data_IF_771861427568
#
_entry.id   IF_771861427568
#
_cell.length_a   1.000
_cell.length_b   1.000
_cell.length_c   1.000
_cell.angle_alpha   90.00
_cell.angle_beta   90.00
_cell.angle_gamma   90.00
#
_symmetry.space_group_name_H-M   'P 1'
#
loop_
_entity.id
_entity.type
_entity.pdbx_description
1 polymer ?
#
# COMPACT_ATOMS: atom_id res chain seq x y z
N UNK A 1 18.42 3.59 3.12
CA UNK A 1 17.95 3.79 2.10
C UNK A 1 16.63 4.25 1.12
N UNK A 2 16.97 4.47 0.07
CA UNK A 2 15.49 4.96 -0.25
C UNK A 2 15.51 3.89 -1.94
N UNK A 3 14.10 3.09 -1.84
CA UNK A 3 13.59 2.28 -2.98
C UNK A 3 12.81 2.69 -3.57
N UNK A 4 13.01 3.22 -5.25
CA UNK A 4 11.93 3.78 -5.81
C UNK A 4 11.88 2.54 -7.49
N UNK A 5 10.05 2.39 -7.04
CA UNK A 5 9.71 1.70 -8.53
C UNK A 5 8.98 2.43 -9.51
N UNK A 6 9.78 2.68 -10.56
CA UNK A 6 9.43 3.08 -11.64
C UNK A 6 7.67 2.20 -11.91
N UNK A 7 7.02 3.15 -12.28
CA UNK A 7 5.79 2.10 -12.75
C UNK A 7 5.12 2.47 -14.36
N UNK A 8 5.59 2.24 -15.66
CA UNK A 8 5.03 3.08 -17.24
C UNK A 8 3.38 3.20 -16.89
N UNK A 9 3.49 4.31 -17.41
CA UNK A 9 2.01 5.33 -17.20
C UNK A 9 0.79 4.22 -18.48
N UNK A 10 1.52 3.50 -19.15
CA UNK A 10 0.73 2.82 -20.19
C UNK A 10 0.53 1.15 -19.43
N UNK A 11 0.92 0.85 -17.97
CA UNK A 11 0.86 -0.26 -17.55
C UNK A 11 -0.33 -0.49 -16.98
N UNK A 12 -1.49 -1.42 -17.54
CA UNK A 12 -2.60 -1.87 -17.05
C UNK A 12 -2.75 -2.94 -15.98
N UNK A 13 -3.36 -2.05 -14.95
CA UNK A 13 -3.41 -2.94 -13.63
C UNK A 13 -5.36 -3.10 -13.29
N UNK A 14 -5.77 -4.53 -12.26
CA UNK A 14 -6.90 -4.02 -12.07
C UNK A 14 -7.43 -3.30 -11.11
N UNK A 15 -8.01 -2.62 -11.48
CA UNK A 15 -8.56 -1.01 -10.79
C UNK A 15 -9.36 -1.49 -9.39
N UNK A 16 -9.00 -1.12 -7.94
CA UNK A 16 -10.24 -1.18 -6.83
C UNK A 16 -11.24 -0.61 -7.40
N UNK A 17 -12.46 -1.64 -6.63
CA UNK A 17 -13.25 -1.22 -6.46
C UNK A 17 -13.93 -2.62 -7.77
N UNK A 18 -13.52 -3.49 -8.52
CA UNK A 18 -14.09 -4.26 -9.32
C UNK A 18 -14.19 -3.41 -10.87
N UNK A 19 -13.55 -1.98 -11.14
CA UNK A 19 -13.78 -1.87 -12.41
C UNK A 19 -13.25 -2.43 -13.82
N UNK A 20 -12.23 -3.85 -13.52
CA UNK A 20 -11.60 -4.35 -14.50
C UNK A 20 -10.02 -3.58 -14.57
N UNK A 21 -9.81 -3.87 -15.88
CA UNK A 21 -8.24 -3.51 -16.12
C UNK A 21 -8.09 -2.54 -16.61
N UNK A 22 -7.53 -0.93 -16.34
CA UNK A 22 -7.17 0.13 -16.69
C UNK A 22 -6.25 0.42 -16.74
N UNK A 23 -5.24 1.57 -18.04
CA UNK A 23 -4.08 1.95 -17.99
C UNK A 23 -3.72 2.98 -16.45
N UNK A 24 -2.48 2.55 -16.33
CA UNK A 24 -2.18 4.00 -14.64
C UNK A 24 -2.83 4.92 -15.12
N UNK A 25 -2.54 5.44 -15.95
CA UNK A 25 -2.44 6.93 -16.51
C UNK A 25 -4.18 6.97 -16.70
N UNK A 26 -5.44 6.58 -16.84
CA UNK A 26 -6.52 6.70 -16.56
C UNK A 26 -7.33 6.52 -15.11
N UNK A 27 -7.13 5.85 -14.37
CA UNK A 27 -7.16 5.34 -13.40
C UNK A 27 -7.76 6.66 -12.73
N UNK A 28 -6.93 7.21 -12.39
CA UNK A 28 -7.19 9.04 -11.58
C UNK A 28 -8.22 9.93 -12.22
N UNK A 29 -8.24 9.72 -13.59
CA UNK A 29 -9.34 10.17 -14.25
C UNK A 29 -10.76 9.40 -14.40
N UNK A 30 -10.82 8.19 -14.37
CA UNK A 30 -11.89 7.34 -13.69
C UNK A 30 -12.44 7.59 -12.37
N UNK A 31 -11.69 7.83 -11.67
CA UNK A 31 -11.68 8.02 -9.92
C UNK A 31 -12.31 9.11 -10.03
N UNK A 32 -12.13 10.36 -10.42
CA UNK A 32 -12.78 11.84 -10.65
C UNK A 32 -14.21 11.62 -11.22
N UNK A 33 -14.40 10.40 -11.94
CA UNK A 33 -15.77 10.81 -12.68
C UNK A 33 -16.25 9.59 -11.88
N UNK A 34 -16.23 8.97 -11.40
CA UNK A 34 -17.19 8.29 -10.60
C UNK A 34 -17.09 9.24 -9.13
N UNK A 35 -16.49 8.86 -8.08
CA UNK A 35 -17.13 10.12 -6.96
C UNK A 35 -16.36 11.03 -6.70
N UNK A 36 -16.00 12.08 -6.96
CA UNK A 36 -15.08 13.75 -7.08
C UNK A 36 -14.89 13.79 -5.89
N UNK A 37 -13.93 14.27 -5.15
CA UNK A 37 -12.60 14.43 -5.63
C UNK A 37 -11.59 13.21 -5.04
N UNK A 38 -11.96 12.05 -5.67
CA UNK A 38 -11.50 10.72 -4.89
C UNK A 38 -9.99 9.86 -6.18
N UNK A 39 -10.46 10.86 -7.17
CA UNK A 39 -9.13 9.94 -8.25
C UNK A 39 -8.01 9.55 -7.37
N UNK A 40 -7.30 10.76 -6.88
CA UNK A 40 -6.06 10.06 -5.99
C UNK A 40 -5.87 8.66 -5.08
N UNK A 41 -6.86 9.00 -4.36
CA UNK A 41 -6.97 7.64 -3.67
C UNK A 41 -7.68 6.61 -4.16
N UNK A 42 -8.62 6.25 -5.35
CA UNK A 42 -8.91 5.35 -6.28
C UNK A 42 -7.09 4.87 -6.96
N UNK A 43 -6.79 6.07 -7.41
CA UNK A 43 -5.45 5.15 -7.87
C UNK A 43 -4.75 4.95 -6.39
N UNK A 44 -4.27 5.64 -5.49
CA UNK A 44 -3.54 4.89 -4.42
C UNK A 44 -4.01 3.54 -3.84
N UNK A 45 -5.09 3.47 -4.07
CA UNK A 45 -5.76 1.91 -3.81
C UNK A 45 -5.58 1.28 -4.70
N UNK A 46 -5.60 1.23 -6.04
CA UNK A 46 -5.47 0.41 -7.49
C UNK A 46 -4.04 0.16 -6.93
N UNK A 47 -3.05 0.63 -6.69
CA UNK A 47 -1.31 0.76 -6.78
C UNK A 47 -1.00 -0.15 -5.50
N UNK A 48 -2.09 0.25 -4.46
CA UNK A 48 -1.58 -0.69 -3.05
C UNK A 48 -2.28 -2.32 -3.39
N UNK A 49 -2.99 -2.43 -4.41
CA UNK A 49 -3.74 -3.36 -4.43
C UNK A 49 -2.56 -4.60 -5.72
N UNK A 50 -1.73 -3.56 -6.73
CA UNK A 50 -1.35 -3.91 -8.18
C UNK A 50 0.50 -3.97 -6.86
N UNK A 51 0.58 -3.50 -6.11
CA UNK A 51 1.64 -3.72 -5.48
C UNK A 51 1.93 -4.62 -4.67
N UNK A 52 0.59 -5.02 -4.34
CA UNK A 52 0.70 -5.50 -2.94
C UNK A 52 1.43 -4.81 -1.40
N UNK A 53 0.80 -3.71 -1.45
CA UNK A 53 1.62 -2.80 -0.29
C UNK A 53 1.05 -1.93 0.32
N UNK A 54 0.94 -1.05 1.62
CA UNK A 54 0.01 -0.35 1.70
C UNK A 54 0.46 0.94 1.00
N UNK A 55 0.19 2.26 1.03
CA UNK A 55 0.03 3.41 0.25
C UNK A 55 -0.17 4.21 1.60
N UNK A 56 1.17 4.70 2.50
CA UNK A 56 0.76 5.48 3.67
C UNK A 56 0.54 7.13 3.08
N UNK A 57 1.21 7.73 2.04
CA UNK A 57 0.86 8.92 1.47
C UNK A 57 0.98 8.91 -0.13
N UNK A 58 0.99 10.21 0.04
CA UNK A 58 1.02 10.10 -1.92
C UNK A 58 1.27 11.78 -2.02
N UNK A 59 2.26 12.14 -2.88
CA UNK A 59 2.59 13.03 -3.82
C UNK A 59 2.44 13.56 -5.14
N UNK A 60 1.18 14.66 -5.52
CA UNK A 60 1.41 14.71 -6.79
C UNK A 60 1.88 16.13 -7.82
N UNK A 61 3.09 15.74 -8.09
CA UNK A 61 3.85 16.14 -8.96
C UNK A 61 3.28 16.64 -10.47
N UNK A 62 4.16 18.20 -11.02
CA UNK A 62 3.91 18.72 -12.01
C UNK A 62 3.98 17.68 -13.59
N UNK A 63 3.15 17.82 -14.30
CA UNK A 63 3.68 17.06 -15.71
C UNK A 63 5.50 17.04 -15.98
N UNK A 64 5.80 18.49 -15.85
CA UNK A 64 7.26 18.33 -16.25
C UNK A 64 8.53 17.43 -15.59
N UNK A 65 8.06 16.21 -14.65
CA UNK A 65 8.50 14.88 -14.12
C UNK A 65 7.98 14.40 -15.10
N UNK A 66 7.41 14.27 -16.07
CA UNK A 66 6.68 12.41 -16.91
C UNK A 66 8.29 12.54 -17.52
N UNK A 67 8.64 11.28 -17.89
CA UNK A 67 10.02 10.89 -17.68
C UNK A 67 11.18 10.66 -17.55
N UNK A 68 11.58 10.95 -16.07
CA UNK A 68 12.80 11.15 -15.19
C UNK A 68 12.97 10.08 -14.91
N UNK A 69 14.18 9.85 -14.78
CA UNK A 69 14.46 8.42 -13.78
C UNK A 69 14.63 8.32 -12.59
N UNK A 70 14.54 7.56 -11.70
CA UNK A 70 14.49 7.81 -9.86
C UNK A 70 15.75 9.03 -10.03
N UNK A 71 17.13 9.14 -9.90
CA UNK A 71 17.79 10.03 -9.58
C UNK A 71 17.45 11.61 -10.74
N UNK A 72 17.03 11.70 -11.03
CA UNK A 72 16.80 12.65 -11.76
C UNK A 72 15.67 13.59 -11.02
N UNK A 73 14.32 12.41 -10.78
CA UNK A 73 12.98 12.94 -9.50
C UNK A 73 14.22 13.53 -8.02
N UNK A 74 14.77 12.53 -7.65
CA UNK A 74 15.46 12.55 -6.54
C UNK A 74 16.40 14.18 -6.30
N UNK A 75 17.25 14.67 -7.77
CA UNK A 75 17.50 15.95 -7.85
C UNK A 75 16.61 17.01 -7.82
N UNK A 76 15.38 16.66 -8.75
CA UNK A 76 14.60 17.92 -8.72
C UNK A 76 14.39 17.90 -7.40
N UNK A 77 13.92 16.97 -6.62
CA UNK A 77 13.27 17.49 -5.20
C UNK A 77 14.17 17.87 -4.61
N UNK A 78 15.53 17.55 -4.30
CA UNK A 78 16.40 18.72 -3.58
C UNK A 78 16.58 19.61 -3.85
N UNK A 79 16.69 20.16 -5.06
CA UNK A 79 16.71 21.56 -5.68
C UNK A 79 15.65 21.96 -5.67
N UNK A 80 14.30 21.55 -5.36
CA UNK A 80 13.14 22.42 -5.30
C UNK A 80 12.30 22.51 -4.16
N UNK A 81 13.16 22.51 -3.06
CA UNK A 81 12.77 22.45 -1.65
C UNK A 81 11.26 23.28 -1.18
N UNK A 82 11.48 24.77 -1.50
CA UNK A 82 10.71 25.55 -1.35
C UNK A 82 9.16 25.27 -1.99
N UNK A 83 9.51 24.86 -3.52
CA UNK A 83 8.37 24.57 -4.11
C UNK A 83 7.76 23.04 -3.67
N UNK A 84 8.45 22.62 -2.78
CA UNK A 84 7.63 21.30 -1.93
C UNK A 84 7.14 21.78 -1.13
N UNK A 85 7.12 22.65 -0.46
CA UNK A 85 5.99 23.21 0.64
C UNK A 85 4.82 23.96 -0.20
N UNK A 86 5.02 24.79 -1.09
CA UNK A 86 3.61 25.20 -1.81
C UNK A 86 2.89 24.28 -2.20
N UNK A 87 3.26 22.71 -2.58
CA UNK A 87 2.40 21.44 -3.06
C UNK A 87 1.90 20.99 -2.06
N UNK A 88 1.89 21.60 -1.05
CA UNK A 88 0.64 21.25 0.29
C UNK A 88 -0.51 21.82 -0.12
N UNK A 89 -0.36 23.52 -0.57
CA UNK A 89 -1.42 24.60 -0.33
C UNK A 89 -2.32 23.96 -1.96
N UNK A 90 -1.71 23.45 -2.73
CA UNK A 90 -2.26 23.31 -3.92
C UNK A 90 -3.69 21.40 -3.69
N UNK A 91 -3.87 20.92 -2.42
CA UNK A 91 -4.11 19.48 -2.80
C UNK A 91 -3.31 18.37 -3.19
N UNK A 92 -2.39 19.07 -3.55
CA UNK A 92 -1.15 17.72 -3.98
C UNK A 92 -0.72 16.62 -3.15
N UNK A 93 -1.23 16.09 -2.18
CA UNK A 93 -0.38 15.47 -0.93
C UNK A 93 -1.65 15.56 0.12
N UNK A 94 -1.69 14.24 0.88
CA UNK A 94 -1.72 14.04 2.08
C UNK A 94 -1.24 13.88 2.93
N UNK A 95 0.16 14.22 2.91
CA UNK A 95 1.49 13.93 4.18
C UNK A 95 1.19 15.51 4.85
N UNK A 96 1.19 15.36 6.19
CA UNK A 96 1.13 16.27 7.19
C UNK A 96 2.40 17.01 6.93
N UNK A 97 2.75 18.28 7.47
CA UNK A 97 3.90 19.09 7.60
C UNK A 97 5.03 18.37 8.39
N UNK A 98 4.91 17.63 9.06
CA UNK A 98 6.01 16.56 9.71
C UNK A 98 6.02 15.45 9.09
N UNK A 99 5.42 15.04 8.39
CA UNK A 99 5.79 13.57 7.06
C UNK A 99 6.90 14.13 6.42
N UNK A 100 5.92 15.72 5.84
CA UNK A 100 6.74 16.17 4.55
C UNK A 100 7.63 16.71 5.36
N UNK A 101 8.51 17.32 5.88
CA UNK A 101 9.56 17.69 6.27
C UNK A 101 10.90 15.70 6.72
N UNK A 102 9.84 15.04 7.58
CA UNK A 102 10.92 13.46 7.35
C UNK A 102 10.63 13.50 5.66
N UNK A 103 10.24 13.56 4.87
CA UNK A 103 10.63 13.15 3.62
C UNK A 103 11.52 13.85 2.92
N UNK A 104 11.48 15.31 3.04
CA UNK A 104 12.61 16.35 2.32
C UNK A 104 13.71 15.61 3.49
N UNK A 105 13.93 15.71 4.58
CA UNK A 105 15.29 15.41 5.03
C UNK A 105 15.81 14.14 4.52
N UNK A 106 15.08 13.23 4.47
CA UNK A 106 15.36 11.70 4.20
C UNK A 106 15.86 11.74 2.79
N UNK A 107 15.34 12.66 1.75
CA UNK A 107 15.47 13.15 0.43
C UNK A 107 17.24 13.46 0.12
N UNK A 108 17.13 14.15 1.11
CA UNK A 108 18.53 15.07 1.46
C UNK A 108 19.63 14.39 2.30
N UNK A 109 19.34 13.57 3.13
CA UNK A 109 20.59 12.85 3.49
C UNK A 109 21.41 11.35 3.10
N UNK A 110 20.23 11.26 2.07
CA UNK A 110 20.37 9.57 1.22
C UNK A 110 21.74 9.89 0.23
N UNK A 111 22.36 8.78 0.35
CA UNK A 111 23.82 9.09 -1.04
C UNK A 111 22.90 8.21 -1.99
N UNK A 112 23.65 8.76 -3.12
CA UNK A 112 22.73 8.03 -4.35
C UNK A 112 23.23 6.85 -4.67
N UNK A 113 24.18 5.93 -4.09
CA UNK A 113 24.70 4.58 -3.82
C UNK A 113 23.40 3.72 -3.26
N UNK A 114 22.83 4.46 -2.10
CA UNK A 114 22.08 3.97 -1.27
C UNK A 114 20.24 4.22 -1.81
N UNK A 115 20.13 4.55 -2.95
CA UNK A 115 19.18 4.64 -4.00
C UNK A 115 18.99 3.43 -4.92
N UNK A 116 17.94 2.72 -4.60
CA UNK A 116 17.35 1.36 -5.51
C UNK A 116 16.54 1.69 -6.47
N UNK A 117 16.69 1.95 -7.69
CA UNK A 117 16.04 1.88 -8.43
C UNK A 117 15.57 0.75 -9.34
N UNK A 118 14.01 0.32 -9.85
CA UNK A 118 13.31 -0.94 -10.51
C UNK A 118 12.21 -0.17 -11.17
N UNK A 119 13.50 -0.31 -12.68
CA UNK A 119 11.75 0.01 -13.61
C UNK A 119 10.88 -1.01 -13.88
N UNK A 120 9.48 -1.10 -13.94
CA UNK A 120 8.93 -2.90 -14.18
C UNK A 120 8.91 -2.99 -15.58
N UNK A 121 9.35 -1.86 -16.68
CA UNK A 121 9.37 -2.29 -18.29
C UNK A 121 10.38 -2.93 -18.50
N UNK A 122 11.32 -3.32 -17.38
CA UNK A 122 12.68 -3.74 -17.94
C UNK A 122 12.26 -5.32 -18.14
N UNK A 123 11.82 -5.84 -16.87
CA UNK A 123 11.60 -7.48 -16.71
C UNK A 123 10.16 -8.23 -15.85
N UNK A 124 9.64 -7.31 -15.63
CA UNK A 124 8.28 -7.34 -14.89
C UNK A 124 7.22 -7.20 -15.64
N UNK A 125 7.14 -6.50 -16.77
CA UNK A 125 5.70 -6.41 -17.90
C UNK A 125 6.25 -7.17 -18.98
N UNK A 126 4.78 -8.01 -19.61
CA UNK A 126 4.63 -8.75 -20.81
C UNK A 126 3.70 -7.85 -21.76
N UNK A 127 3.70 -8.00 -22.77
CA UNK A 127 2.74 -7.56 -23.89
C UNK A 127 1.78 -8.72 -23.99
N UNK A 128 0.83 -8.19 -23.70
CA UNK A 128 -0.63 -8.90 -23.74
C UNK A 128 -1.83 -8.34 -25.01
N UNK A 129 -2.37 -9.11 -25.32
CA UNK A 129 -3.95 -8.69 -25.93
C UNK A 129 -5.36 -9.19 -24.96
N UNK A 130 -5.92 -7.90 -24.46
CA UNK A 130 -6.98 -8.00 -23.80
C UNK A 130 -8.14 -8.23 -24.76
N UNK A 131 -9.10 -9.19 -24.18
CA UNK A 131 -10.33 -9.32 -24.95
C UNK A 131 -11.20 -8.80 -25.86
N UNK A 132 -10.61 -7.23 -25.52
CA UNK A 132 -11.44 -6.38 -26.97
C UNK A 132 -10.24 -6.10 -27.77
N UNK A 133 -9.38 -7.18 -28.05
CA UNK A 133 -8.45 -6.99 -28.75
C UNK A 133 -6.86 -5.67 -28.94
N UNK A 134 -7.39 -4.47 -27.66
CA UNK A 134 -6.39 -3.75 -26.98
C UNK A 134 -4.78 -4.45 -26.70
N UNK A 135 -3.75 -3.70 -26.85
CA UNK A 135 -2.10 -4.28 -26.72
C UNK A 135 -2.48 -3.89 -25.28
N UNK A 136 -1.81 -4.39 -24.61
CA UNK A 136 -1.74 -3.96 -22.91
C UNK A 136 -0.16 -4.63 -22.37
N UNK A 137 0.22 -3.81 -21.72
CA UNK A 137 1.41 -3.87 -21.00
C UNK A 137 0.97 -4.42 -19.32
N UNK A 138 1.05 -5.95 -19.17
CA UNK A 138 0.54 -6.51 -18.07
C UNK A 138 1.59 -6.54 -16.76
N UNK A 139 1.38 -6.91 -16.11
CA UNK A 139 2.46 -7.18 -14.79
C UNK A 139 2.03 -8.65 -14.82
N UNK A 140 3.20 -9.67 -14.42
CA UNK A 140 3.46 -10.72 -14.28
C UNK A 140 3.37 -11.16 -12.74
N UNK A 141 1.66 -11.01 -11.93
CA UNK A 141 1.91 -11.26 -11.02
C UNK A 141 2.71 -11.79 -9.33
N UNK A 142 3.26 -12.91 -10.21
CA UNK A 142 4.53 -13.73 -9.56
C UNK A 142 5.41 -12.95 -8.91
N UNK A 143 6.35 -12.00 -10.30
CA UNK A 143 7.21 -11.14 -9.96
C UNK A 143 6.93 -10.00 -9.22
N UNK A 144 6.28 -9.79 -9.26
CA UNK A 144 5.58 -8.55 -8.71
C UNK A 144 5.40 -8.48 -7.07
N UNK A 145 4.83 -9.57 -6.97
CA UNK A 145 5.12 -10.15 -5.57
C UNK A 145 5.93 -10.70 -4.76
N UNK A 146 7.22 -11.42 -5.52
CA UNK A 146 8.86 -11.24 -4.60
C UNK A 146 9.17 -9.90 -5.19
N UNK A 147 9.32 -9.13 -5.77
CA UNK A 147 9.37 -7.58 -5.77
C UNK A 147 9.35 -7.13 -4.29
N UNK A 148 7.99 -6.90 -4.68
CA UNK A 148 7.52 -6.00 -3.71
C UNK A 148 7.89 -6.46 -2.01
N UNK A 149 7.71 -7.84 -1.72
CA UNK A 149 8.02 -8.13 -0.70
C UNK A 149 10.05 -8.31 -0.63
N UNK A 150 10.76 -8.29 -1.37
CA UNK A 150 12.14 -7.73 -1.37
C UNK A 150 12.27 -6.46 -1.53
N UNK A 151 11.31 -5.11 -1.49
CA UNK A 151 11.76 -4.19 -1.66
C UNK A 151 10.86 -3.18 -0.29
N UNK A 152 9.69 -3.70 -0.32
CA UNK A 152 9.04 -3.36 0.81
C UNK A 152 8.63 -3.72 2.28
N UNK A 153 9.96 -4.99 2.31
CA UNK A 153 9.94 -5.46 3.94
C UNK A 153 10.15 -4.48 4.76
N UNK A 154 10.07 -4.28 5.99
CA UNK A 154 10.07 -3.65 7.34
C UNK A 154 11.08 -4.58 7.85
N UNK A 155 11.91 -4.14 7.86
CA UNK A 155 13.40 -5.07 8.66
C UNK A 155 12.72 -5.50 9.99
N UNK A 156 12.46 -4.13 10.90
CA UNK A 156 11.60 -4.56 12.30
C UNK A 156 10.80 -5.64 12.58
N UNK A 157 9.55 -5.35 11.39
CA UNK A 157 8.40 -6.45 11.35
C UNK A 157 9.28 -7.85 10.96
N UNK A 158 10.42 -7.50 9.87
CA UNK A 158 11.10 -9.14 9.71
C UNK A 158 11.57 -9.34 10.98
N UNK A 159 12.06 -8.87 11.66
CA UNK A 159 13.12 -9.19 12.68
C UNK A 159 12.29 -9.65 14.07
N UNK A 160 11.01 -8.87 14.15
CA UNK A 160 10.34 -9.32 15.17
C UNK A 160 9.52 -10.79 15.16
N UNK A 161 9.16 -11.74 13.56
CA UNK A 161 8.85 -12.62 13.71
C UNK A 161 7.47 -12.82 14.11
N UNK A 162 6.70 -11.92 14.76
CA UNK A 162 5.40 -12.62 15.71
C UNK A 162 4.65 -13.09 14.43
N UNK A 163 3.69 -14.14 15.28
CA UNK A 163 2.83 -14.79 14.59
C UNK A 163 1.48 -13.82 14.10
N UNK A 164 1.06 -13.53 13.52
CA UNK A 164 -0.17 -13.06 12.54
C UNK A 164 -1.05 -13.62 12.20
N UNK A 165 -2.37 -13.58 13.15
CA UNK A 165 -3.58 -14.27 12.35
C UNK A 165 -4.78 -13.19 11.90
N UNK A 166 -5.13 -13.73 10.60
CA UNK A 166 -6.23 -12.71 10.26
C UNK A 166 -7.41 -13.17 10.37
N UNK A 167 -8.77 -11.98 10.26
CA UNK A 167 -10.14 -13.22 10.51
C UNK A 167 -10.55 -11.84 9.78
N UNK A 168 -11.54 -12.55 8.64
CA UNK A 168 -12.60 -11.51 8.04
C UNK A 168 -13.91 -11.24 8.80
N UNK A 169 -14.16 -10.11 9.23
CA UNK A 169 -15.25 -9.97 9.92
C UNK A 169 -16.73 -9.62 8.65
N UNK A 170 -16.33 -9.17 7.81
CA UNK A 170 -17.17 -8.78 6.83
C UNK A 170 -18.22 -10.06 6.13
N UNK A 171 -18.72 -9.57 5.24
CA UNK A 171 -19.75 -10.51 3.76
C UNK A 171 -18.80 -10.39 2.92
N UNK A 172 -17.93 -9.52 2.66
CA UNK A 172 -16.93 -9.66 1.34
C UNK A 172 -16.33 -10.85 1.59
N UNK A 173 -15.68 -11.71 0.55
CA UNK A 173 -15.00 -12.83 0.45
C UNK A 173 -13.78 -11.98 0.05
N UNK A 174 -12.40 -13.11 0.08
CA UNK A 174 -11.48 -12.33 0.43
C UNK A 174 -10.37 -11.39 0.68
N UNK A 175 -11.05 -10.56 1.54
CA UNK A 175 -10.62 -9.22 2.47
C UNK A 175 -9.51 -9.58 3.40
N UNK A 176 -9.95 -11.17 3.77
CA UNK A 176 -8.52 -11.77 4.77
C UNK A 176 -7.10 -12.10 3.58
N UNK A 177 -7.48 -12.49 2.57
CA UNK A 177 -6.76 -12.86 2.07
C UNK A 177 -5.45 -11.40 1.49
N UNK A 178 -6.29 -10.51 0.78
CA UNK A 178 -5.68 -9.07 0.66
C UNK A 178 -4.74 -8.89 1.89
N UNK A 179 -5.59 -8.69 2.82
CA UNK A 179 -4.74 -8.07 4.35
C UNK A 179 -3.23 -9.73 4.43
N UNK A 180 -3.77 -10.75 4.26
CA UNK A 180 -2.58 -11.75 4.57
C UNK A 180 -1.50 -11.16 3.09
N UNK A 181 -1.70 -10.87 2.16
CA UNK A 181 -0.83 -10.32 0.97
C UNK A 181 -0.06 -9.00 1.07
N UNK A 182 -0.88 -7.99 2.12
CA UNK A 182 -0.26 -7.02 2.36
C UNK A 182 0.83 -6.86 3.51
N UNK A 183 0.39 -7.67 4.90
CA UNK A 183 1.08 -7.88 5.93
C UNK A 183 2.54 -8.88 5.59
N UNK A 184 2.15 -9.89 4.64
CA UNK A 184 3.35 -10.81 4.12
C UNK A 184 4.69 -10.20 3.57
N UNK A 185 4.06 -8.62 2.54
CA UNK A 185 5.26 -8.00 1.63
C UNK A 185 5.66 -6.78 2.52
N UNK A 186 5.08 -6.78 3.98
CA UNK A 186 6.06 -6.04 4.63
C UNK A 186 6.58 -7.15 5.90
N UNK A 187 6.86 -7.93 5.44
CA UNK A 187 7.58 -9.07 6.20
C UNK A 187 7.03 -9.65 7.40
N UNK A 188 6.01 -9.40 7.68
CA UNK A 188 4.91 -9.99 8.48
C UNK A 188 4.95 -11.52 8.58
N UNK A 189 5.06 -12.47 9.59
CA UNK A 189 4.82 -13.58 9.53
C UNK A 189 2.90 -14.40 9.47
N UNK A 190 2.41 -13.87 8.81
CA UNK A 190 0.97 -14.06 8.86
C UNK A 190 1.02 -16.09 9.08
N UNK A 191 0.46 -16.47 9.61
CA UNK A 191 0.44 -18.07 10.04
C UNK A 191 -1.08 -18.65 9.68
N UNK A 192 -2.05 -18.10 9.61
CA UNK A 192 -3.64 -17.99 9.22
C UNK A 192 -4.38 -17.01 8.85
N UNK A 193 -5.35 -17.42 8.12
CA UNK A 193 -6.57 -16.50 7.84
C UNK A 193 -7.92 -17.38 7.43
N UNK A 194 -8.91 -16.56 8.06
CA UNK A 194 -9.94 -17.02 8.69
C UNK A 194 -11.03 -16.16 8.60
N UNK A 195 -12.72 -16.89 8.42
CA UNK A 195 -13.67 -15.80 8.40
C UNK A 195 -13.68 -16.02 10.08
N UNK A 196 -13.82 -14.42 10.92
CA UNK A 196 -14.49 -14.75 12.43
C UNK A 196 -16.18 -15.13 12.49
N UNK A 197 -16.56 -15.71 13.43
CA UNK A 197 -18.10 -15.79 13.45
C UNK A 197 -18.52 -14.59 13.47
N UNK A 198 -18.49 -13.41 14.22
CA UNK A 198 -18.80 -12.48 14.13
C UNK A 198 -18.55 -11.98 12.92
N UNK A 199 -19.94 -11.65 11.85
CA UNK A 199 -19.71 -10.80 10.93
C UNK A 199 -20.64 -9.36 10.97
N UNK A 200 -20.00 -8.36 9.83
CA UNK A 200 -20.25 -7.36 9.97
C UNK A 200 -19.82 -6.10 10.40
N UNK A 201 -18.84 -6.58 10.90
CA UNK A 201 -17.84 -5.60 11.99
C UNK A 201 -17.56 -3.93 10.85
N UNK A 202 -18.38 -3.08 11.97
CA UNK A 202 -17.76 -2.01 10.54
C UNK A 202 -16.57 -1.27 10.86
N UNK A 203 -15.60 -1.34 11.59
CA UNK A 203 -14.44 -0.77 11.78
C UNK A 203 -13.62 -1.96 12.20
N UNK A 204 -11.86 -2.33 11.47
CA UNK A 204 -11.27 -3.12 11.58
C UNK A 204 -10.28 -2.79 12.58
N UNK A 205 -10.29 -3.96 13.29
CA UNK A 205 -8.97 -3.71 14.86
C UNK A 205 -7.74 -4.59 14.38
N UNK A 206 -7.22 -4.42 15.67
CA UNK A 206 -5.65 -5.26 16.13
C UNK A 206 -5.59 -5.72 17.58
N UNK A 207 -5.46 -7.01 17.81
CA UNK A 207 -5.71 -7.05 19.13
C UNK A 207 -4.03 -8.02 19.28
N UNK A 208 -3.75 -7.97 20.45
CA UNK A 208 -2.50 -8.50 21.13
C UNK A 208 -2.85 -9.32 21.95
N UNK A 209 -2.12 -10.30 22.14
CA UNK A 209 -1.98 -11.50 23.83
C UNK A 209 -1.09 -11.17 24.94
N UNK A 210 -0.17 -9.71 24.39
CA UNK A 210 1.03 -9.65 24.67
C UNK A 210 0.88 -8.10 25.71
N UNK A 211 1.40 -8.44 26.53
CA UNK A 211 1.55 -6.76 27.37
C UNK A 211 1.95 -5.65 27.03
N UNK A 212 3.18 -6.29 26.16
CA UNK A 212 4.07 -4.98 25.44
C UNK A 212 3.34 -4.69 24.33
N UNK A 213 3.26 -3.54 23.92
CA UNK A 213 3.14 -3.34 22.18
C UNK A 213 4.22 -3.26 21.81
N UNK A 214 4.54 -4.54 20.83
CA UNK A 214 5.60 -4.57 20.12
C UNK A 214 5.14 -2.67 18.80
N UNK A 215 6.68 -3.44 17.78
CA UNK A 215 6.97 -2.16 16.67
C UNK A 215 5.65 -2.55 15.53
N UNK A 216 5.55 -4.13 15.11
CA UNK A 216 4.59 -5.00 14.22
C UNK A 216 3.39 -4.43 15.06
N UNK A 217 2.89 -4.48 15.82
CA UNK A 217 1.47 -4.38 16.56
C UNK A 217 1.25 -2.98 16.15
N UNK A 218 2.03 -2.10 16.30
CA UNK A 218 1.55 -0.28 16.18
C UNK A 218 1.54 -0.15 14.72
N UNK A 219 2.55 -0.79 14.16
CA UNK A 219 2.49 -0.59 12.44
C UNK A 219 1.32 -1.23 11.90
N UNK A 220 0.69 -2.48 12.27
CA UNK A 220 -0.59 -2.86 11.62
C UNK A 220 -1.84 -2.09 12.75
N UNK A 221 -1.87 -1.78 13.64
CA UNK A 221 -3.04 -0.51 14.21
C UNK A 221 -2.96 0.58 13.43
N UNK A 222 -1.54 1.34 13.26
CA UNK A 222 -2.15 2.44 12.04
C UNK A 222 -2.16 2.28 10.75
N UNK A 223 -2.20 0.89 10.06
CA UNK A 223 -2.65 0.24 9.08
C UNK A 223 -4.28 0.27 8.82
N UNK A 224 -4.39 -1.05 9.73
CA UNK A 224 -5.63 -1.54 9.84
C UNK A 224 -6.88 -0.91 11.17
N UNK A 225 -6.39 -0.38 11.90
CA UNK A 225 -7.27 -0.31 12.80
C UNK A 225 -7.59 1.37 12.96
N UNK A 226 -7.13 2.53 12.28
CA UNK A 226 -7.41 3.61 12.24
C UNK A 226 -8.26 4.37 13.17
N UNK A 227 -9.38 3.55 12.70
CA UNK A 227 -10.89 4.20 13.76
C UNK A 227 -11.59 3.27 14.83
N UNK A 228 -10.34 2.82 15.51
CA UNK A 228 -10.63 1.82 16.80
C UNK A 228 -9.55 1.62 17.31
N UNK A 229 -9.75 2.85 18.63
CA UNK A 229 -9.49 3.07 19.67
C UNK A 229 -10.46 2.55 20.70
N UNK A 230 -9.34 1.29 21.40
CA UNK A 230 -9.92 0.74 22.80
C UNK A 230 -11.43 -0.53 22.27
N UNK A 231 -11.50 -1.12 20.83
CA UNK A 231 -12.68 -2.35 20.73
C UNK A 231 -12.31 -3.52 21.19
N UNK A 232 -13.65 -3.96 21.97
CA UNK A 232 -13.45 -5.18 22.30
C UNK A 232 -13.94 -6.01 21.66
N UNK A 233 -13.55 -7.13 21.08
CA UNK A 233 -14.59 -7.90 20.23
C UNK A 233 -14.82 -9.39 20.97
N UNK A 234 -16.60 -9.74 20.95
CA UNK A 234 -16.82 -10.60 21.92
C UNK A 234 -16.90 -12.04 20.20
N UNK A 235 -15.42 -12.48 19.82
CA UNK A 235 -15.65 -13.55 18.67
C UNK A 235 -14.44 -14.61 19.61
N UNK A 236 -15.28 -16.36 19.79
CA UNK A 236 -14.84 -16.83 20.73
C UNK A 236 -13.53 -17.78 19.27
N UNK A 237 -13.80 -17.39 18.37
CA UNK A 237 -12.60 -17.56 17.25
C UNK A 237 -11.37 -16.64 17.31
N UNK A 238 -11.04 -15.82 17.46
CA UNK A 238 -10.14 -14.94 17.72
C UNK A 238 -9.92 -14.97 18.98
N UNK A 239 -10.65 -15.26 19.97
CA UNK A 239 -10.27 -15.11 21.14
C UNK A 239 -9.28 -16.43 21.39
N UNK A 240 -9.59 -17.63 20.86
CA UNK A 240 -9.16 -18.85 20.79
C UNK A 240 -7.94 -19.01 20.08
N UNK A 241 -7.37 -17.98 19.36
CA UNK A 241 -5.83 -17.70 18.46
C UNK A 241 -4.80 -17.55 19.46
N UNK A 242 -4.27 -18.62 18.70
CA UNK A 242 -2.94 -19.06 19.47
C UNK A 242 -1.18 -17.98 18.62
N UNK A 243 -2.29 -16.74 17.88
CA UNK A 243 -1.20 -15.59 17.45
C UNK A 243 -0.85 -14.91 18.27
N UNK A 244 -0.10 -13.98 18.17
CA UNK A 244 0.47 -13.39 19.01
C UNK A 244 -0.18 -11.82 18.70
N UNK A 245 -0.84 -11.55 17.56
CA UNK A 245 -0.96 -10.37 17.03
C UNK A 245 -2.57 -11.07 16.22
N UNK A 246 -3.88 -10.65 16.37
CA UNK A 246 -5.01 -11.00 15.92
C UNK A 246 -5.33 -9.53 14.70
N UNK A 247 -5.13 -9.83 13.84
CA UNK A 247 -6.24 -8.59 12.77
C UNK A 247 -7.81 -9.00 12.55
N UNK A 248 -8.55 -8.05 12.66
CA UNK A 248 -9.74 -8.46 12.21
C UNK A 248 -10.31 -7.18 11.85
N UNK A 249 -10.81 -7.56 10.81
CA UNK A 249 -11.31 -7.06 9.01
C UNK A 249 -12.25 -6.38 9.68
N UNK A 250 -13.06 -5.02 9.31
CA UNK A 250 -14.59 -4.71 9.40
C UNK A 250 -14.70 -4.12 8.10
N UNK A 251 -15.92 -3.59 7.90
CA UNK A 251 -16.08 -2.91 6.37
C UNK A 251 -15.23 -1.53 5.91
N UNK A 252 -14.34 -1.23 6.82
CA UNK A 252 -13.62 0.03 6.68
C UNK A 252 -12.46 -0.48 5.55
N UNK A 253 -12.13 -1.71 5.92
CA UNK A 253 -10.59 -2.32 5.30
C UNK A 253 -11.84 -2.46 3.48
N UNK A 254 -10.87 -2.27 2.74
CA UNK A 254 -11.54 -1.87 1.43
C UNK A 254 -10.26 -2.77 0.35
#
# INVERSE_FOLDING_TARGET
DIKIVLIPAETYLDVAGGFGKWKIESVYSLGELENPPQGIKFLSDSLSQFLGVPIDGYLKLDRTLKNKNATQLINYLRQNKINFLKLKFSSSSNLNDWELYRLMVGIDSVRFDKIEEVNLEDEYLQDSILPDQTKAKLADPERIEILSGKLFADATINKEQLSIAIFNATQTPGKAQKAARLISNLGGNVIFEKNAQTQNLKNSMVLTNSSAKSYTFNRLQMLFAKNCQNCDIVDEVVQKSRAQINVVLGEDFK
#
